data_IF_299682312645
#
_entry.id   IF_299682312645
#
_cell.length_a   1.000
_cell.length_b   1.000
_cell.length_c   1.000
_cell.angle_alpha   90.00
_cell.angle_beta   90.00
_cell.angle_gamma   90.00
#
_symmetry.space_group_name_H-M   'P 1'
#
loop_
_entity.id
_entity.type
_entity.pdbx_description
1 polymer ?
#
# COMPACT_ATOMS: atom_id res chain seq x y z
N UNK A 1 -13.05 -4.75 7.13
CA UNK A 1 -12.20 -4.26 6.40
C UNK A 1 -11.74 -5.55 4.81
N UNK A 2 -12.08 -6.53 5.09
CA UNK A 2 -11.65 -7.58 3.80
C UNK A 2 -11.96 -7.05 2.46
N UNK A 3 -13.06 -6.40 2.41
CA UNK A 3 -14.04 -5.67 1.27
C UNK A 3 -13.08 -4.34 0.80
N UNK A 4 -12.41 -3.78 1.94
CA UNK A 4 -11.13 -2.74 1.29
C UNK A 4 -9.99 -2.50 1.13
N UNK A 5 -9.59 -3.72 1.64
CA UNK A 5 -7.69 -3.83 0.96
C UNK A 5 -7.42 -4.40 -0.44
N UNK A 6 -8.74 -4.27 -1.19
CA UNK A 6 -8.26 -4.71 -2.59
C UNK A 6 -8.27 -3.61 -3.15
N UNK A 7 -9.00 -2.64 -3.26
CA UNK A 7 -8.71 -1.03 -3.33
C UNK A 7 -7.33 -0.40 -2.91
N UNK A 8 -7.37 -0.63 -1.98
CA UNK A 8 -6.27 0.03 -1.23
C UNK A 8 -5.00 -0.75 -1.65
N UNK A 9 -5.24 -1.79 -2.31
CA UNK A 9 -3.79 -2.28 -2.87
C UNK A 9 -3.53 -1.33 -4.35
N UNK A 10 -4.65 -1.82 -4.70
CA UNK A 10 -4.54 -1.34 -6.36
C UNK A 10 -3.94 -0.04 -6.45
N UNK A 11 -4.55 0.87 -5.38
CA UNK A 11 -4.31 2.41 -5.14
C UNK A 11 -2.75 2.38 -4.90
N UNK A 12 -2.12 1.70 -3.67
CA UNK A 12 -0.63 1.84 -2.90
C UNK A 12 0.04 1.50 -4.62
N UNK A 13 0.12 0.22 -5.48
CA UNK A 13 0.51 0.08 -6.51
C UNK A 13 0.59 1.03 -7.27
N UNK A 14 -0.33 1.37 -7.58
CA UNK A 14 -0.25 2.48 -8.84
C UNK A 14 0.53 4.01 -8.37
N UNK A 15 0.69 4.26 -6.94
CA UNK A 15 1.29 5.71 -6.52
C UNK A 15 3.18 4.58 -6.60
N UNK A 16 2.98 3.68 -6.23
CA UNK A 16 4.19 2.99 -6.58
C UNK A 16 4.88 3.12 -7.57
N UNK A 17 4.28 2.62 -8.52
CA UNK A 17 4.43 2.47 -10.37
C UNK A 17 5.29 3.90 -10.37
N UNK A 18 4.02 4.94 -10.18
CA UNK A 18 4.76 6.83 -10.46
C UNK A 18 5.28 6.81 -9.86
N UNK A 19 5.92 6.47 -8.60
CA UNK A 19 7.35 6.59 -7.82
C UNK A 19 8.22 6.00 -8.59
N UNK A 20 8.64 4.83 -8.99
CA UNK A 20 9.21 3.84 -10.32
C UNK A 20 9.36 4.68 -11.12
N UNK A 21 8.55 5.11 -12.23
CA UNK A 21 8.51 6.27 -13.59
C UNK A 21 9.58 7.16 -13.45
N UNK A 22 9.18 7.99 -12.32
CA UNK A 22 10.14 9.37 -11.77
C UNK A 22 11.22 8.87 -11.38
N UNK A 23 12.15 7.76 -11.32
CA UNK A 23 13.33 7.48 -10.80
C UNK A 23 13.61 7.72 -9.12
N UNK A 24 12.65 7.71 -8.34
CA UNK A 24 12.46 8.12 -7.27
C UNK A 24 13.85 7.20 -6.95
N UNK A 25 14.28 7.09 -5.30
CA UNK A 25 15.10 6.49 -4.81
C UNK A 25 14.19 5.44 -3.45
N UNK A 26 13.21 6.02 -3.27
CA UNK A 26 12.27 5.52 -2.58
C UNK A 26 10.99 4.94 -3.08
N UNK A 27 10.65 4.27 -3.25
CA UNK A 27 9.31 3.73 -3.79
C UNK A 27 8.15 3.41 -3.20
N UNK A 28 8.46 2.90 -1.92
CA UNK A 28 7.79 2.23 -0.27
C UNK A 28 6.75 3.23 -0.02
N UNK A 29 5.44 2.66 -0.10
CA UNK A 29 4.27 3.37 -0.17
C UNK A 29 3.57 2.58 0.96
N UNK A 30 2.82 3.39 1.89
CA UNK A 30 2.20 3.01 3.29
C UNK A 30 0.24 3.28 3.06
N UNK A 31 -0.37 2.73 3.14
CA UNK A 31 -1.94 3.21 3.32
C UNK A 31 -2.65 1.98 4.96
N UNK A 32 -3.99 2.51 4.90
CA UNK A 32 -4.21 2.08 6.43
C UNK A 32 -5.80 1.37 5.72
N UNK A 33 -6.23 0.42 5.87
CA UNK A 33 -7.34 -0.36 5.68
C UNK A 33 -8.16 -0.62 6.82
N UNK A 34 -9.44 0.37 7.14
CA UNK A 34 -10.05 0.16 8.70
C UNK A 34 -11.80 0.33 8.41
N UNK A 35 -12.12 -0.31 9.11
CA UNK A 35 -13.76 -0.33 9.39
C UNK A 35 -14.42 0.66 10.42
N UNK A 36 -12.85 1.29 11.13
CA UNK A 36 -13.28 1.94 12.39
C UNK A 36 -13.01 1.61 13.68
N UNK A 37 -13.18 0.03 13.79
CA UNK A 37 -12.76 -1.25 14.70
C UNK A 37 -11.86 -1.85 14.53
N UNK A 38 -11.44 -2.00 13.19
CA UNK A 38 -10.32 -2.83 13.06
C UNK A 38 -9.75 -2.12 12.18
N UNK A 39 -7.86 -2.25 12.46
CA UNK A 39 -6.99 -1.34 11.44
C UNK A 39 -6.18 -2.39 10.85
N UNK A 40 -5.89 -2.02 9.75
CA UNK A 40 -4.79 -3.00 9.13
C UNK A 40 -3.87 -1.88 8.30
N UNK A 41 -2.93 -1.94 8.77
CA UNK A 41 -1.70 -1.37 8.13
C UNK A 41 -0.82 -1.82 7.29
N UNK A 42 -0.88 -1.38 5.73
CA UNK A 42 -0.69 -2.15 4.35
C UNK A 42 0.80 -1.17 3.90
N UNK A 43 1.82 -1.85 3.62
CA UNK A 43 2.91 -0.98 2.95
C UNK A 43 3.23 -1.95 1.78
N UNK A 44 3.43 -1.03 0.69
CA UNK A 44 4.02 -2.29 -0.53
C UNK A 44 5.77 -0.92 -0.74
N UNK A 45 6.54 -2.30 -0.30
CA UNK A 45 8.08 -1.84 -0.02
C UNK A 45 8.21 -1.34 -1.36
N UNK A 46 9.63 -1.31 -1.32
CA UNK A 46 10.35 -0.57 -2.90
C UNK A 46 10.39 -1.80 -3.77
N UNK A 47 10.91 -2.93 -3.41
CA UNK A 47 11.11 -4.41 -4.16
C UNK A 47 9.45 -4.93 -4.38
N UNK A 48 8.38 -3.63 -4.05
CA UNK A 48 7.09 -4.76 -4.66
C UNK A 48 6.80 -5.52 -3.40
N UNK A 49 6.96 -6.07 -2.56
CA UNK A 49 6.28 -7.32 -1.55
C UNK A 49 5.61 -6.21 -0.60
N UNK A 50 4.12 -6.60 -0.47
CA UNK A 50 3.13 -6.41 0.50
C UNK A 50 3.49 -6.87 2.23
N UNK A 51 3.36 -5.81 2.89
CA UNK A 51 3.65 -6.38 4.16
C UNK A 51 2.29 -5.60 4.94
N UNK A 52 1.90 -6.57 5.88
CA UNK A 52 0.22 -6.27 6.38
C UNK A 52 0.68 -5.87 7.76
N UNK A 53 -0.03 -5.22 8.89
CA UNK A 53 0.12 -5.43 10.92
C UNK A 53 -1.66 -4.87 10.81
N UNK A 54 -1.82 -5.81 11.88
CA UNK A 54 -3.18 -5.62 12.58
C UNK A 54 -2.77 -4.22 13.89
#
# INVERSE_FOLDING_TARGET
VDSTLPQLLVYLASIRQSRKARGRSDTSVYGVASDGLNWRFVMITGAGLIKLSQ
#
